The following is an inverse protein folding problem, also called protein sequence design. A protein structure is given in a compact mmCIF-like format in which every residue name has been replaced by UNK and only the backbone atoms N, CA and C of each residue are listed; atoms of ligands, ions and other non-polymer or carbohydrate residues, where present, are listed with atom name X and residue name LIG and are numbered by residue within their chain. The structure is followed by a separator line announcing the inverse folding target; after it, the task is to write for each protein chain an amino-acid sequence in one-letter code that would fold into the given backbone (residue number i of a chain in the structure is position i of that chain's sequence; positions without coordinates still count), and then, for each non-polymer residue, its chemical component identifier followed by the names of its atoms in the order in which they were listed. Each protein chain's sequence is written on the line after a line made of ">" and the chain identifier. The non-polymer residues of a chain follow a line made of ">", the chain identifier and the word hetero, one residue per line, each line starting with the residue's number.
data_IF_138387479849
#
_entry.id   IF_138387479849
#
_cell.length_a   1.000
_cell.length_b   1.000
_cell.length_c   1.000
_cell.angle_alpha   90.00
_cell.angle_beta   90.00
_cell.angle_gamma   90.00
#
_symmetry.space_group_name_H-M   'P 1'
#
loop_
_entity.id
_entity.type
_entity.pdbx_description
1 polymer ?
#
# COMPACT_ATOMS: atom_id res chain seq x y z
N UNK A 1 -4.62 -18.93 -7.62
CA UNK A 1 -3.90 -17.97 -7.40
C UNK A 1 -4.64 -17.63 -5.51
N UNK A 2 -4.01 -17.67 -4.34
CA UNK A 2 -4.92 -17.14 -3.69
C UNK A 2 -4.70 -15.29 -3.58
N UNK A 3 -4.97 -14.51 -3.75
CA UNK A 3 -5.62 -12.80 -3.78
C UNK A 3 -4.67 -12.76 -2.05
N UNK A 4 -3.95 -12.62 -1.83
CA UNK A 4 -3.50 -11.87 -0.66
C UNK A 4 -4.24 -11.30 0.26
N UNK A 5 -4.89 -10.03 -0.16
CA UNK A 5 -5.98 -8.97 -0.61
C UNK A 5 -7.02 -9.30 -1.03
N UNK A 6 -8.42 -9.09 -0.42
CA UNK A 6 -9.27 -9.13 -1.05
C UNK A 6 -9.48 -7.57 -1.67
N UNK A 7 -9.98 -7.65 -3.29
CA UNK A 7 -10.39 -6.10 -3.82
C UNK A 7 -11.49 -5.50 -2.96
N UNK A 8 -12.07 -5.82 -2.09
CA UNK A 8 -12.83 -4.84 -1.26
C UNK A 8 -11.75 -4.35 -0.17
N UNK A 9 -10.71 -4.75 0.41
CA UNK A 9 -9.76 -3.93 1.32
C UNK A 9 -8.66 -3.20 0.30
N UNK A 10 -8.25 -3.45 -0.84
CA UNK A 10 -7.26 -3.05 -1.71
C UNK A 10 -8.36 -1.59 -2.31
N UNK A 11 -9.56 -1.91 -2.85
CA UNK A 11 -10.47 -0.48 -2.99
C UNK A 11 -10.62 0.60 -1.87
N UNK A 12 -10.60 -0.03 -0.73
CA UNK A 12 -10.95 0.93 0.69
C UNK A 12 -9.54 1.94 0.63
N UNK A 13 -8.25 0.99 0.47
CA UNK A 13 -7.30 1.42 1.06
C UNK A 13 -6.33 2.51 -0.20
N UNK A 14 -6.82 2.12 -1.45
CA UNK A 14 -6.57 3.34 -2.31
C UNK A 14 -7.54 4.81 -2.35
N UNK A 15 -8.80 4.14 -1.80
CA UNK A 15 -9.48 5.74 -1.43
C UNK A 15 -9.10 6.14 -0.47
N UNK A 16 -8.17 5.69 0.70
CA UNK A 16 -7.31 6.24 1.65
C UNK A 16 -6.68 6.79 1.23
N UNK A 17 -5.84 6.11 0.37
CA UNK A 17 -4.20 6.90 -0.30
C UNK A 17 -5.28 8.17 -1.28
N UNK A 18 -6.32 8.30 -2.02
CA UNK A 18 -6.92 9.37 -2.97
C UNK A 18 -7.40 10.42 -1.88
N UNK A 19 -7.90 9.85 -0.97
CA UNK A 19 -8.58 11.19 0.27
C UNK A 19 -7.48 11.99 1.43
N UNK A 20 -6.39 11.07 1.76
CA UNK A 20 -5.57 11.58 2.34
C UNK A 20 -3.94 11.64 1.60
N UNK A 21 -3.31 10.51 1.14
CA UNK A 21 -2.24 9.61 0.67
C UNK A 21 -1.60 10.92 -0.21
N UNK A 22 -2.30 11.57 -1.21
CA UNK A 22 -1.86 11.94 -2.46
C UNK A 22 -1.54 13.43 -1.97
N UNK A 23 -1.53 14.09 -0.52
CA UNK A 23 -1.31 15.35 0.14
C UNK A 23 -0.10 14.83 0.69
N UNK A 24 0.10 14.21 1.54
CA UNK A 24 1.39 13.57 2.03
C UNK A 24 1.94 12.48 2.06
N UNK A 25 2.98 12.16 0.89
CA UNK A 25 3.38 10.41 0.83
C UNK A 25 4.06 9.75 2.13
N UNK A 26 4.13 10.70 3.11
CA UNK A 26 4.34 10.36 4.58
C UNK A 26 3.31 9.98 5.26
N UNK A 27 2.44 10.11 5.16
CA UNK A 27 0.93 10.22 5.98
C UNK A 27 0.82 8.38 4.89
N UNK A 28 0.34 8.69 3.55
CA UNK A 28 0.44 7.20 2.96
C UNK A 28 1.26 6.06 3.51
N UNK A 29 2.00 6.42 3.41
CA UNK A 29 3.30 5.63 3.73
C UNK A 29 2.73 4.60 5.19
N UNK A 30 2.39 5.81 6.13
CA UNK A 30 1.83 4.90 7.45
C UNK A 30 0.54 4.11 7.00
N UNK A 31 -0.13 5.00 6.45
CA UNK A 31 -1.54 4.19 5.65
C UNK A 31 -1.15 2.20 5.39
N UNK A 32 -0.01 2.49 4.16
CA UNK A 32 0.81 1.33 4.00
C UNK A 32 1.39 0.49 4.94
N UNK A 33 1.71 0.67 5.86
CA UNK A 33 2.65 0.36 7.22
C UNK A 33 1.50 -0.55 7.93
N UNK A 34 0.52 0.28 7.98
CA UNK A 34 -0.44 -0.10 9.44
C UNK A 34 -1.51 -1.29 8.63
N UNK A 35 -1.41 -1.23 7.45
CA UNK A 35 -2.28 -2.02 6.65
C UNK A 35 -1.82 -3.74 6.54
N UNK A 36 -0.41 -3.41 6.27
CA UNK A 36 0.09 -4.47 6.06
C UNK A 36 0.62 -5.21 7.82
N UNK A 37 1.37 -3.59 8.71
CA UNK A 37 1.26 -4.79 10.09
C UNK A 37 -0.09 -5.13 10.78
N UNK A 38 -1.48 -5.08 10.33
CA UNK A 38 -2.63 -5.64 11.02
C UNK A 38 -2.73 -7.29 10.24
N UNK A 39 -1.76 -7.31 9.17
CA UNK A 39 -2.16 -8.58 8.73
C UNK A 39 -0.99 -9.45 8.85
N UNK A 40 0.16 -9.30 9.75
CA UNK A 40 0.71 -9.89 10.43
C UNK A 40 2.71 -9.54 9.46
N UNK A 41 2.57 -8.30 8.70
CA UNK A 41 3.93 -8.11 8.12
C UNK A 41 4.16 -6.93 8.56
N UNK A 42 6.01 -6.98 8.78
CA UNK A 42 6.62 -6.42 9.26
C UNK A 42 7.13 -5.46 7.82
N UNK A 43 6.77 -3.73 7.68
CA UNK A 43 6.97 -3.41 6.77
C UNK A 43 8.27 -2.18 7.21
N UNK A 44 9.35 -1.76 6.57
CA UNK A 44 10.42 -0.63 6.89
C UNK A 44 9.56 0.57 6.34
N UNK A 45 9.77 1.26 7.09
CA UNK A 45 9.56 3.22 6.64
C UNK A 45 9.75 3.15 5.49
N UNK A 46 11.28 3.10 4.96
CA UNK A 46 11.86 2.98 3.42
C UNK A 46 10.81 2.74 2.50
N UNK A 47 10.98 1.43 2.94
CA UNK A 47 9.82 0.09 1.68
C UNK A 47 8.58 0.60 1.43
N UNK A 48 7.89 1.02 2.55
CA UNK A 48 6.48 1.63 2.46
C UNK A 48 6.83 3.38 1.28
N UNK A 49 7.29 3.67 1.85
CA UNK A 49 7.33 4.97 0.83
C UNK A 49 7.95 5.00 -0.31
N UNK A 50 8.58 4.18 -0.65
CA UNK A 50 9.13 3.33 -2.02
C UNK A 50 7.75 3.17 -2.81
N UNK A 51 7.18 2.64 -2.12
CA UNK A 51 5.90 1.88 -2.72
C UNK A 51 4.95 2.91 -3.11
N UNK A 52 4.44 3.98 -1.97
CA UNK A 52 3.89 5.31 -1.70
C UNK A 52 4.62 5.82 -3.48
N UNK A 53 5.32 5.98 -3.76
CA UNK A 53 5.62 7.09 -4.45
C UNK A 53 5.46 5.99 -5.71
N UNK A 54 5.83 4.52 -5.57
CA UNK A 54 5.39 3.76 -7.15
C UNK A 54 4.03 3.80 -7.60
N UNK A 55 2.63 3.81 -6.54
CA UNK A 55 1.70 4.17 -6.82
C UNK A 55 1.09 5.09 -7.13
N UNK A 56 1.43 6.04 -6.51
CA UNK A 56 1.22 7.98 -6.82
C UNK A 56 1.90 7.69 -8.31
N UNK A 57 2.95 7.47 -8.84
CA UNK A 57 3.34 7.48 -10.28
C UNK A 57 2.40 7.23 -10.86
N UNK A 58 1.79 5.88 -10.73
CA UNK A 58 0.34 5.08 -11.74
C UNK A 58 -0.64 5.88 -11.42
N UNK A 59 -1.03 6.86 -10.52
CA UNK A 59 -2.28 7.51 -10.57
C UNK A 59 -3.26 6.65 -9.55
N UNK A 60 -2.45 5.79 -8.58
CA UNK A 60 -2.88 5.21 -7.03
C UNK A 60 -3.84 3.81 -8.14
N UNK A 61 -3.32 3.23 -9.17
CA UNK A 61 -3.80 2.05 -9.86
C UNK A 61 -3.86 0.77 -9.19
N UNK A 62 -4.98 0.15 -9.12
CA UNK A 62 -5.50 -1.18 -7.97
C UNK A 62 -4.49 -2.24 -8.30
N UNK A 63 -4.41 -2.38 -9.43
CA UNK A 63 -3.52 -3.69 -9.49
C UNK A 63 -1.36 -3.18 -9.48
N UNK A 64 -1.29 -1.79 -9.71
CA UNK A 64 -0.03 -1.26 -9.18
C UNK A 64 -0.13 -1.52 -7.52
N UNK A 65 -1.14 -0.68 -6.76
CA UNK A 65 -1.30 -1.36 -5.02
C UNK A 65 -1.05 -2.28 -4.86
N UNK A 66 -1.54 -3.24 -5.38
CA UNK A 66 -2.03 -4.91 -5.16
C UNK A 66 -0.64 -5.44 -5.08
N UNK A 67 0.06 -5.40 -6.37
CA UNK A 67 1.53 -5.12 -6.66
C UNK A 67 2.97 -5.13 -5.71
N UNK A 68 2.40 -3.70 -5.15
CA UNK A 68 3.41 -3.32 -4.58
C UNK A 68 3.34 -3.58 -2.78
N UNK A 69 1.79 -3.79 -2.45
CA UNK A 69 1.96 -4.65 -1.23
C UNK A 69 2.29 -5.80 -1.16
N UNK A 70 1.88 -6.85 -2.17
CA UNK A 70 2.30 -8.32 -2.63
C UNK A 70 3.91 -8.27 -2.16
N UNK A 71 4.85 -7.46 -2.79
CA UNK A 71 6.03 -7.05 -2.94
C UNK A 71 6.64 -6.85 -1.62
N UNK A 72 5.88 -5.65 -0.61
CA UNK A 72 6.15 -5.50 0.70
C UNK A 72 6.30 -6.41 1.60
N UNK A 73 4.89 -7.30 1.40
CA UNK A 73 4.48 -8.52 2.20
C UNK A 73 5.86 -9.58 2.18
N UNK A 74 6.63 -9.86 0.69
CA UNK A 74 7.54 -10.82 0.66
C UNK A 74 8.99 -10.84 0.98
N UNK A 75 9.09 -9.11 1.06
CA UNK A 75 10.52 -8.73 1.89
C UNK A 75 10.35 -9.13 3.49
N UNK A 76 10.52 -10.15 4.03
CA UNK A 76 11.24 -10.96 5.06
C UNK A 76 12.78 -10.91 5.18
#
# INVERSE_FOLDING_TARGET
>A
MKERFSSTELTALRNDLLQGGLVDSREAAELLQVFLMGRGYGVSPQAAMDAVGRVEMSGCSLPVLEKELENLALVM
#
